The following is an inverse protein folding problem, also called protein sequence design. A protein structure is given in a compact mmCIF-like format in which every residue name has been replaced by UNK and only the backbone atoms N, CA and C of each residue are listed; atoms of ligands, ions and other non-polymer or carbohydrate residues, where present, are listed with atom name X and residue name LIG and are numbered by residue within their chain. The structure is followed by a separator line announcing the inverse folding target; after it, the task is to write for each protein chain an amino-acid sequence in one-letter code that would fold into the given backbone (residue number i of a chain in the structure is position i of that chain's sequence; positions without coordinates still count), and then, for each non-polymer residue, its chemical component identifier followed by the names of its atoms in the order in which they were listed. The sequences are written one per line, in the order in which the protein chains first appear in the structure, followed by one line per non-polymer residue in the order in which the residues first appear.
data_IF_184152054799
#
_entry.id   IF_184152054799
#
_cell.length_a   1.000
_cell.length_b   1.000
_cell.length_c   1.000
_cell.angle_alpha   90.00
_cell.angle_beta   90.00
_cell.angle_gamma   90.00
#
_symmetry.space_group_name_H-M   'P 1'
#
loop_
_entity.id
_entity.type
_entity.pdbx_description
1 polymer ?
#
# COMPACT_ATOMS: atom_id res chain seq x y z
N UNK A 1 3.26 -1.62 -18.14
CA UNK A 1 1.49 -1.62 -19.31
C UNK A 1 1.81 -0.68 -18.84
N UNK A 2 0.96 0.73 -19.58
CA UNK A 2 0.29 1.89 -19.52
C UNK A 2 -1.70 1.08 -20.25
N UNK A 3 -2.28 1.47 -19.17
CA UNK A 3 -3.19 1.10 -19.59
C UNK A 3 -4.31 2.53 -19.33
N UNK A 4 -5.08 2.73 -20.14
CA UNK A 4 -5.94 3.86 -20.39
C UNK A 4 -7.29 3.60 -19.79
N UNK A 5 -7.81 3.93 -18.34
CA UNK A 5 -9.44 3.94 -18.39
C UNK A 5 -10.13 5.06 -18.74
N UNK A 6 -11.68 4.94 -19.48
CA UNK A 6 -12.44 6.36 -18.89
C UNK A 6 -13.06 5.94 -17.82
N UNK A 7 -13.16 6.81 -17.17
CA UNK A 7 -13.81 7.33 -15.81
C UNK A 7 -14.96 8.15 -15.98
N UNK A 8 -16.29 8.07 -15.27
CA UNK A 8 -17.14 8.56 -15.55
C UNK A 8 -17.09 9.08 -14.13
N UNK A 9 -17.18 10.42 -13.66
CA UNK A 9 -17.95 11.22 -12.23
C UNK A 9 -18.27 12.20 -12.33
N UNK A 10 -19.25 12.77 -11.39
CA UNK A 10 -19.58 13.99 -11.20
C UNK A 10 -18.93 15.43 -11.90
N UNK A 11 -19.96 15.70 -12.09
CA UNK A 11 -19.66 17.10 -13.42
C UNK A 11 -18.97 18.40 -12.60
N UNK A 12 -19.47 18.45 -10.91
CA UNK A 12 -18.83 19.47 -10.46
C UNK A 12 -17.82 18.95 -9.71
N UNK A 13 -17.48 18.00 -9.51
CA UNK A 13 -16.34 17.08 -9.13
C UNK A 13 -15.32 17.38 -10.30
N UNK A 14 -15.56 16.95 -10.97
CA UNK A 14 -14.82 17.06 -12.45
C UNK A 14 -14.25 18.66 -12.87
N UNK A 15 -15.07 19.56 -12.33
CA UNK A 15 -14.91 21.09 -12.87
C UNK A 15 -13.88 21.64 -11.42
N UNK A 16 -14.17 21.28 -10.17
CA UNK A 16 -13.37 21.41 -9.26
C UNK A 16 -12.22 20.82 -9.24
N UNK A 17 -11.46 19.60 -9.56
CA UNK A 17 -11.09 18.94 -10.20
C UNK A 17 -10.09 20.12 -11.23
N UNK A 18 -10.35 20.54 -11.90
CA UNK A 18 -9.89 21.06 -13.30
C UNK A 18 -9.13 22.46 -12.72
N UNK A 19 -9.97 22.84 -12.01
CA UNK A 19 -9.68 24.22 -11.18
C UNK A 19 -8.45 24.06 -10.67
N UNK A 20 -8.31 23.47 -9.46
CA UNK A 20 -7.17 22.82 -8.25
C UNK A 20 -6.37 22.08 -9.25
N UNK A 21 -5.95 21.31 -10.08
CA UNK A 21 -5.23 20.88 -10.85
C UNK A 21 -4.71 21.15 -11.87
N UNK A 22 -2.90 21.53 -12.28
CA UNK A 22 -2.74 22.06 -13.32
C UNK A 22 -3.29 21.57 -14.52
N UNK A 23 -2.97 21.94 -15.52
CA UNK A 23 -3.18 21.40 -16.93
C UNK A 23 -2.45 20.19 -16.98
N UNK A 24 -3.37 19.20 -18.03
CA UNK A 24 -1.92 17.74 -18.10
C UNK A 24 -1.89 17.23 -16.61
N UNK A 25 -2.13 17.30 -15.88
CA UNK A 25 -1.84 16.60 -14.21
C UNK A 25 -3.07 15.74 -13.71
N UNK A 26 -3.71 16.15 -14.57
CA UNK A 26 -5.74 15.47 -13.77
C UNK A 26 -5.10 13.83 -13.59
N UNK A 27 -4.33 13.00 -14.05
CA UNK A 27 -4.50 11.48 -14.57
C UNK A 27 -3.33 11.37 -13.42
N UNK A 28 -2.50 12.32 -12.87
CA UNK A 28 -1.33 11.88 -11.98
C UNK A 28 -2.28 12.25 -10.68
N UNK A 29 -2.97 13.37 -11.03
CA UNK A 29 -3.09 13.49 -9.29
C UNK A 29 -4.46 12.40 -8.89
N UNK A 30 -5.20 11.76 -10.31
CA UNK A 30 -6.16 10.90 -10.08
C UNK A 30 -5.60 9.48 -8.91
N UNK A 31 -4.14 9.15 -10.34
CA UNK A 31 -3.27 8.09 -9.37
C UNK A 31 -3.03 7.98 -8.11
N UNK A 32 -2.12 9.26 -8.07
CA UNK A 32 -1.87 9.61 -6.44
C UNK A 32 -3.14 10.02 -5.42
N UNK A 33 -4.06 10.32 -5.58
CA UNK A 33 -5.05 9.88 -4.67
C UNK A 33 -5.66 8.66 -4.35
N UNK A 34 -6.28 7.60 -6.03
CA UNK A 34 -6.53 6.24 -5.55
C UNK A 34 -5.23 5.59 -5.06
N UNK A 35 -3.84 5.70 -5.13
CA UNK A 35 -3.02 5.23 -4.21
C UNK A 35 -3.26 6.00 -2.64
N UNK A 36 -2.97 6.57 -2.43
CA UNK A 36 -3.55 7.14 -1.14
C UNK A 36 -4.93 6.46 -0.50
N UNK A 37 -5.72 6.41 -1.11
CA UNK A 37 -7.10 5.54 -0.45
C UNK A 37 -7.07 4.79 -0.17
N UNK A 38 -6.43 3.36 -1.28
CA UNK A 38 -5.46 2.21 -1.23
C UNK A 38 -4.85 1.89 -0.59
N UNK A 39 -4.03 2.81 -0.13
CA UNK A 39 -2.44 2.60 0.84
C UNK A 39 -3.08 1.67 1.87
N UNK A 40 -2.53 0.55 2.05
CA UNK A 40 -2.46 -0.16 3.49
C UNK A 40 -2.40 0.67 4.73
N UNK A 41 -3.78 1.10 5.07
CA UNK A 41 -3.93 1.84 6.41
C UNK A 41 -3.15 1.27 7.58
N UNK A 42 -2.01 1.65 7.92
CA UNK A 42 -1.32 1.41 9.03
C UNK A 42 -1.85 0.86 10.22
N UNK A 43 -3.01 1.48 10.48
CA UNK A 43 -3.48 0.32 11.49
C UNK A 43 -4.19 -0.51 11.25
N UNK A 44 -4.89 -0.96 10.07
CA UNK A 44 -4.98 -1.88 9.35
C UNK A 44 -4.21 -3.03 9.45
N UNK A 45 -2.83 -2.65 8.52
CA UNK A 45 -1.66 -2.92 8.30
C UNK A 45 -0.88 -3.68 10.23
N UNK A 46 -0.68 -2.87 10.71
CA UNK A 46 -0.56 -3.17 12.08
C UNK A 46 -1.08 -4.54 12.90
N UNK A 47 -2.88 -3.99 12.45
CA UNK A 47 -3.79 -5.59 13.24
C UNK A 47 -3.15 -6.35 12.93
N UNK A 48 -2.98 -6.20 11.07
CA UNK A 48 -3.06 -8.00 10.58
C UNK A 48 -1.45 -8.32 11.22
N UNK A 49 -0.89 -7.90 11.30
CA UNK A 49 0.56 -8.03 12.12
C UNK A 49 0.53 -8.58 13.35
N UNK A 50 -0.62 -7.74 14.24
CA UNK A 50 -0.59 -8.80 15.25
C UNK A 50 -1.37 -9.66 15.63
N UNK A 51 -2.34 -9.54 14.66
CA UNK A 51 -3.03 -11.21 14.70
C UNK A 51 -1.92 -12.21 13.93
N UNK A 52 -1.06 -11.85 13.30
CA UNK A 52 -0.58 -13.07 12.87
C UNK A 52 0.65 -13.31 13.53
N UNK A 53 1.07 -12.58 14.32
CA UNK A 53 1.96 -12.95 15.45
C UNK A 53 1.33 -14.21 16.11
N UNK A 54 -0.28 -14.29 15.97
CA UNK A 54 -1.02 -14.85 16.99
C UNK A 54 -0.85 -16.83 16.66
N UNK A 55 -0.20 -16.73 15.44
CA UNK A 55 -0.34 -17.77 14.74
C UNK A 55 0.80 -18.95 15.31
N UNK A 56 0.41 -20.36 15.27
CA UNK A 56 1.09 -20.82 15.58
C UNK A 56 2.73 -21.30 14.94
N UNK A 57 2.01 -21.18 13.75
CA UNK A 57 3.26 -21.49 12.61
C UNK A 57 4.11 -20.35 12.75
N UNK A 58 4.26 -19.14 13.43
CA UNK A 58 4.86 -17.93 13.10
C UNK A 58 5.68 -18.45 13.96
N UNK A 59 5.77 -18.68 15.51
CA UNK A 59 6.22 -19.06 16.53
C UNK A 59 7.06 -19.97 16.45
N UNK A 60 6.85 -21.11 15.21
CA UNK A 60 7.20 -22.66 15.17
C UNK A 60 8.67 -21.77 14.16
N UNK A 61 8.41 -20.97 13.41
CA UNK A 61 9.31 -20.58 12.25
C UNK A 61 10.20 -19.61 13.09
N UNK A 62 9.54 -18.28 14.09
CA UNK A 62 10.52 -17.61 14.82
C UNK A 62 11.73 -18.46 15.22
N UNK A 63 11.21 -19.69 15.96
CA UNK A 63 12.38 -20.47 16.74
C UNK A 63 13.24 -21.36 15.90
N UNK A 64 12.63 -21.48 15.18
CA UNK A 64 13.09 -22.18 13.81
C UNK A 64 14.46 -21.49 13.32
N UNK A 65 14.25 -20.21 13.14
CA UNK A 65 15.34 -19.22 12.37
C UNK A 65 16.46 -18.48 13.72
N UNK A 66 16.02 -18.95 14.75
CA UNK A 66 16.97 -18.67 16.15
C UNK A 66 18.04 -19.74 15.90
N UNK A 67 17.71 -20.97 15.31
CA UNK A 67 19.07 -21.61 14.91
C UNK A 67 19.80 -21.16 13.78
N UNK A 68 19.26 -20.36 12.73
CA UNK A 68 19.81 -20.63 11.66
C UNK A 68 21.03 -19.12 11.40
N UNK A 69 20.35 -18.14 12.61
CA UNK A 69 20.95 -16.95 12.86
C UNK A 69 22.22 -16.98 13.19
N UNK A 70 23.11 -18.63 13.61
CA UNK A 70 23.89 -18.88 14.19
C UNK A 70 25.49 -18.78 13.48
N UNK A 71 24.81 -19.08 12.02
CA UNK A 71 26.41 -18.77 10.77
C UNK A 71 26.50 -17.39 10.99
N UNK A 72 27.65 -17.12 11.62
CA UNK A 72 28.44 -15.48 11.88
C UNK A 72 28.68 -15.56 10.26
N UNK A 73 28.21 -14.22 10.07
CA UNK A 73 29.28 -13.46 8.25
C UNK A 73 30.40 -13.47 8.62
N UNK A 74 31.10 -14.66 7.88
CA UNK A 74 32.57 -14.44 7.43
C UNK A 74 33.04 -12.77 7.44
N UNK A 75 33.91 -12.52 8.35
CA UNK A 75 34.78 -10.91 8.43
C UNK A 75 35.60 -10.78 7.05
#
# INVERSE_FOLDING_TARGET
MAVRLNITMDEDIYDRLKQEVPPKKISAFISSAVRAKLHPDTKTLDASYRAARKERWRKELEDDWKYTEGEGWPK
#
